data_IF_085056508791
#
_entry.id   IF_085056508791
#
_cell.length_a   1.000
_cell.length_b   1.000
_cell.length_c   1.000
_cell.angle_alpha   90.00
_cell.angle_beta   90.00
_cell.angle_gamma   90.00
#
_symmetry.space_group_name_H-M   'P 1'
#
loop_
_entity.id
_entity.type
_entity.pdbx_description
1 polymer ?
#
# COMPACT_ATOMS: atom_id res chain seq x y z
N UNK A 1 -1.57 -1.56 12.02
CA UNK A 1 -0.68 -0.96 10.73
C UNK A 1 0.83 -0.32 11.79
N UNK A 2 0.39 0.46 12.62
CA UNK A 2 1.25 1.06 13.38
C UNK A 2 2.12 0.73 14.12
N UNK A 3 1.93 -0.52 14.67
CA UNK A 3 2.80 -1.25 16.04
C UNK A 3 4.00 -1.73 14.87
N UNK A 4 3.58 -2.24 13.56
CA UNK A 4 4.60 -2.64 12.51
C UNK A 4 5.37 -1.78 11.94
N UNK A 5 5.07 -0.69 11.51
CA UNK A 5 5.79 0.36 11.53
C UNK A 5 6.76 1.43 12.38
N UNK A 6 6.10 1.14 13.45
CA UNK A 6 7.68 1.23 14.57
C UNK A 6 8.21 0.57 14.44
N UNK A 7 8.36 -0.99 14.35
CA UNK A 7 9.29 -2.03 13.94
C UNK A 7 10.12 -1.59 13.21
N UNK A 8 9.59 -1.41 12.23
CA UNK A 8 10.40 -1.28 11.09
C UNK A 8 11.13 -0.06 11.38
N UNK A 9 10.66 1.25 12.01
CA UNK A 9 11.21 2.18 12.46
C UNK A 9 12.74 2.31 13.41
N UNK A 10 12.19 1.27 14.05
CA UNK A 10 13.17 0.79 15.25
C UNK A 10 14.92 -0.05 14.47
N UNK A 11 14.07 -0.96 13.35
CA UNK A 11 15.14 -1.51 12.89
C UNK A 11 16.00 -1.10 11.86
N UNK A 12 15.74 -0.02 11.14
CA UNK A 12 16.36 0.69 10.44
C UNK A 12 17.38 2.10 11.59
N UNK A 13 16.24 2.26 12.72
CA UNK A 13 16.84 3.41 13.49
C UNK A 13 19.04 2.18 14.20
N UNK A 14 18.30 1.09 14.54
CA UNK A 14 19.19 0.43 15.24
C UNK A 14 20.32 -0.18 13.98
N UNK A 15 19.84 -0.20 12.66
CA UNK A 15 21.17 -0.16 11.65
C UNK A 15 21.06 -1.95 10.76
N UNK A 16 19.44 -2.24 11.57
CA UNK A 16 19.07 -3.67 10.91
C UNK A 16 18.71 -3.73 9.71
N UNK A 17 19.39 -3.67 8.68
CA UNK A 17 18.85 -3.24 7.26
C UNK A 17 18.30 -4.85 7.28
N UNK A 18 18.28 -6.01 7.59
CA UNK A 18 18.12 -7.23 7.08
C UNK A 18 16.46 -7.36 7.87
N UNK A 19 16.37 -7.37 9.05
CA UNK A 19 14.97 -7.06 9.85
C UNK A 19 14.59 -5.46 9.68
N UNK A 20 15.02 -4.98 9.16
CA UNK A 20 14.10 -3.77 8.14
C UNK A 20 13.28 -4.02 7.07
N UNK A 21 14.25 -4.96 6.24
CA UNK A 21 13.50 -5.73 4.62
C UNK A 21 12.90 -6.13 5.17
N UNK A 22 12.72 -7.42 5.80
CA UNK A 22 12.28 -8.95 6.12
C UNK A 22 10.61 -8.11 6.90
N UNK A 23 10.82 -7.04 7.46
CA UNK A 23 9.37 -6.39 8.00
C UNK A 23 8.91 -5.47 6.95
N UNK A 24 9.19 -4.74 6.01
CA UNK A 24 8.50 -3.86 4.83
C UNK A 24 8.53 -4.91 3.95
N UNK A 25 8.59 -5.72 4.19
CA UNK A 25 7.96 -7.27 3.27
C UNK A 25 6.67 -7.89 3.17
N UNK A 26 6.57 -7.96 4.94
CA UNK A 26 5.34 -8.31 5.80
C UNK A 26 4.48 -7.34 5.83
N UNK A 27 4.62 -5.50 5.73
CA UNK A 27 4.08 -4.68 5.52
C UNK A 27 3.29 -4.80 4.09
N UNK A 28 3.98 -5.10 3.06
CA UNK A 28 4.00 -4.46 1.89
C UNK A 28 2.55 -6.39 1.46
N UNK A 29 2.70 -7.60 2.00
CA UNK A 29 1.90 -8.87 1.99
C UNK A 29 0.38 -8.21 2.73
N UNK A 30 0.93 -7.32 3.61
CA UNK A 30 -0.67 -7.15 4.66
C UNK A 30 -1.94 -6.33 4.21
N UNK A 31 -2.74 -7.15 4.54
CA UNK A 31 -4.43 -6.56 3.62
C UNK A 31 -4.31 -5.54 4.14
N UNK A 32 -4.44 -5.23 5.56
CA UNK A 32 -4.97 -3.87 5.93
C UNK A 32 -4.12 -2.63 5.36
N UNK A 33 -3.08 -3.30 5.44
CA UNK A 33 -1.91 -1.69 4.41
C UNK A 33 -2.38 -1.58 3.24
N UNK A 34 -2.98 -2.90 2.32
CA UNK A 34 -3.41 -2.83 0.73
C UNK A 34 -4.51 -2.01 0.91
N UNK A 35 -5.71 -2.24 1.61
CA UNK A 35 -7.09 -1.45 2.07
C UNK A 35 -7.28 0.14 2.72
N UNK A 36 -5.66 0.61 3.00
CA UNK A 36 -5.08 1.74 3.79
C UNK A 36 -4.85 2.28 2.54
N UNK A 37 -4.05 1.90 1.57
CA UNK A 37 -3.12 2.18 0.11
C UNK A 37 -4.44 2.69 -0.90
N UNK A 38 -5.10 1.79 -1.14
CA UNK A 38 -6.66 1.80 -1.48
C UNK A 38 -7.44 3.09 -1.27
N UNK A 39 -7.82 2.94 -0.04
CA UNK A 39 -8.59 4.10 0.58
C UNK A 39 -8.00 5.46 0.43
N UNK A 40 -6.22 5.33 0.44
CA UNK A 40 -5.62 6.82 0.47
C UNK A 40 -5.58 7.07 -0.99
N UNK A 41 -5.85 6.36 -1.55
CA UNK A 41 -5.92 6.77 -3.29
C UNK A 41 -7.10 7.55 -4.10
N UNK A 42 -7.92 6.31 -3.49
CA UNK A 42 -8.80 6.62 -4.32
C UNK A 42 -10.31 7.23 -3.50
N UNK A 43 -9.76 7.53 -1.95
CA UNK A 43 -11.01 8.22 -1.43
C UNK A 43 -10.20 9.94 -0.55
N UNK A 44 -9.02 9.66 -0.06
CA UNK A 44 -8.47 10.93 0.32
C UNK A 44 -7.46 11.81 -0.40
N UNK A 45 -6.86 11.24 -1.31
CA UNK A 45 -5.98 12.08 -2.13
C UNK A 45 -6.84 13.19 -2.81
N UNK A 46 -6.26 14.35 -2.91
CA UNK A 46 -7.01 15.50 -4.03
C UNK A 46 -7.52 15.10 -5.28
N UNK A 47 -6.22 14.11 -5.95
CA UNK A 47 -6.80 13.96 -7.12
C UNK A 47 -7.30 12.53 -7.15
N UNK A 48 -8.22 12.25 -6.20
CA UNK A 48 -9.55 11.20 -6.60
C UNK A 48 -10.14 11.52 -7.25
N UNK A 49 -10.78 12.11 -7.54
CA UNK A 49 -11.67 12.08 -8.48
C UNK A 49 -11.00 12.59 -10.39
N UNK A 50 -9.92 12.74 -10.67
CA UNK A 50 -9.32 12.85 -11.84
C UNK A 50 -8.87 11.70 -12.75
N UNK A 51 -9.20 11.34 -13.58
CA UNK A 51 -8.79 10.19 -14.52
C UNK A 51 -7.17 10.14 -14.13
N UNK A 52 -6.69 8.94 -13.68
CA UNK A 52 -4.70 8.96 -13.95
C UNK A 52 -4.86 7.84 -15.06
N UNK A 53 -3.77 7.80 -15.13
CA UNK A 53 -2.86 6.71 -15.92
C UNK A 53 -3.79 5.38 -16.30
N UNK A 54 -4.47 5.07 -15.41
CA UNK A 54 -5.38 3.90 -15.61
C UNK A 54 -6.82 3.92 -15.62
N UNK A 55 -7.20 5.46 -16.03
CA UNK A 55 -8.64 5.57 -16.75
C UNK A 55 -9.49 5.29 -15.54
N UNK A 56 -9.02 5.03 -14.39
CA UNK A 56 -10.03 4.93 -13.46
C UNK A 56 -10.51 5.97 -12.69
N UNK A 57 -11.28 6.87 -12.56
CA UNK A 57 -12.21 7.72 -11.39
C UNK A 57 -13.57 7.49 -10.78
N UNK A 58 -13.64 8.02 -9.31
CA UNK A 58 -15.01 7.67 -8.76
C UNK A 58 -15.56 6.34 -8.69
N UNK A 59 -14.31 5.60 -7.75
CA UNK A 59 -14.48 4.15 -8.09
C UNK A 59 -15.59 3.82 -7.05
N UNK A 60 -16.53 2.70 -7.35
CA UNK A 60 -17.82 2.41 -6.17
C UNK A 60 -17.03 1.49 -5.41
N UNK A 61 -17.52 1.41 -4.07
CA UNK A 61 -17.19 0.43 -2.76
C UNK A 61 -16.39 -0.92 -3.41
N UNK A 62 -17.46 -1.73 -4.37
CA UNK A 62 -17.35 -2.85 -4.86
C UNK A 62 -15.92 -2.87 -5.72
N UNK A 63 -15.64 -2.04 -6.57
CA UNK A 63 -15.31 -1.82 -7.35
C UNK A 63 -13.62 -1.64 -6.70
N UNK A 64 -13.55 -1.07 -5.72
CA UNK A 64 -12.72 -0.95 -4.46
C UNK A 64 -11.94 -2.08 -4.29
N UNK A 65 -13.15 -2.87 -3.29
CA UNK A 65 -12.54 -4.35 -2.87
C UNK A 65 -11.84 -5.28 -4.12
N UNK A 66 -12.94 -5.32 -5.22
CA UNK A 66 -11.85 -5.96 -6.20
C UNK A 66 -10.61 -5.57 -6.98
N UNK A 67 -9.74 -4.35 -6.61
CA UNK A 67 -8.82 -3.95 -6.63
C UNK A 67 -8.10 -4.29 -5.39
N UNK A 68 -8.39 -4.86 -4.49
CA UNK A 68 -7.11 -5.74 -2.98
C UNK A 68 -7.23 -6.59 -3.51
N UNK A 69 -8.34 -7.40 -3.84
CA UNK A 69 -8.10 -8.81 -4.36
C UNK A 69 -7.04 -8.84 -5.73
N UNK A 70 -7.11 -8.02 -6.34
CA UNK A 70 -5.87 -7.83 -8.17
C UNK A 70 -4.74 -7.47 -7.50
N UNK A 71 -4.67 -6.29 -6.56
CA UNK A 71 -3.40 -5.89 -6.37
C UNK A 71 -2.28 -6.84 -5.85
N UNK A 72 -1.49 -7.34 -6.95
CA UNK A 72 -0.41 -8.19 -6.35
C UNK A 72 1.12 -7.46 -6.57
N UNK A 73 2.17 -7.81 -6.20
CA UNK A 73 3.16 -7.21 -6.22
C UNK A 73 4.32 -7.88 -7.01
N UNK A 74 3.69 -9.10 -7.86
CA UNK A 74 4.59 -9.75 -8.90
C UNK A 74 4.78 -9.30 -10.21
N UNK A 75 6.01 -8.97 -10.30
CA UNK A 75 6.53 -8.56 -11.74
C UNK A 75 6.69 -6.48 -11.31
N UNK A 76 6.11 -5.82 -10.00
CA UNK A 76 6.19 -4.64 -10.06
C UNK A 76 7.99 -3.91 -9.92
N UNK A 77 7.55 -3.47 -11.08
CA UNK A 77 9.13 -2.39 -11.76
C UNK A 77 9.09 -1.09 -11.12
N UNK A 78 9.25 -0.53 -10.26
CA UNK A 78 9.73 1.04 -10.04
C UNK A 78 10.44 1.48 -11.29
N UNK A 79 9.51 2.38 -11.60
CA UNK A 79 10.24 3.47 -12.69
C UNK A 79 11.30 4.46 -11.73
#
# INVERSE_FOLDING_TARGET
>A
MFKLQKRIFQAVKSGNKVKAKKLQKLLLKSHYAKLLAIRKVTQDNQGKKTAGVDGKKALRPNQRLKIVKELTLKGYKAK
#
